data_IF_955276681848
#
_entry.id   IF_955276681848
#
_cell.length_a   1.000
_cell.length_b   1.000
_cell.length_c   1.000
_cell.angle_alpha   90.00
_cell.angle_beta   90.00
_cell.angle_gamma   90.00
#
_symmetry.space_group_name_H-M   'P 1'
#
loop_
_entity.id
_entity.type
_entity.pdbx_description
1 polymer ?
#
# COMPACT_ATOMS: atom_id res chain seq x y z
N UNK A 1 -15.06 -22.68 -13.98
CA UNK A 1 -15.04 -20.80 -14.94
C UNK A 1 -14.01 -21.15 -16.06
N UNK A 2 -15.22 -20.35 -17.78
CA UNK A 2 -14.43 -20.93 -18.66
C UNK A 2 -14.60 -19.67 -19.33
N UNK A 3 -13.82 -18.92 -19.02
CA UNK A 3 -12.76 -17.22 -19.36
C UNK A 3 -11.47 -17.22 -19.51
N UNK A 4 -11.10 -17.12 -20.83
CA UNK A 4 -9.49 -16.60 -20.84
C UNK A 4 -9.71 -15.85 -20.47
N UNK A 5 -8.43 -15.04 -19.30
CA UNK A 5 -7.82 -14.10 -18.72
C UNK A 5 -7.56 -13.69 -20.19
N UNK A 6 -7.82 -12.11 -20.78
CA UNK A 6 -7.50 -11.50 -21.66
C UNK A 6 -6.09 -11.02 -21.23
N UNK A 7 -4.80 -11.08 -21.38
CA UNK A 7 -3.47 -10.19 -21.02
C UNK A 7 -4.02 -9.27 -21.36
N UNK A 8 -4.86 -7.90 -20.64
CA UNK A 8 -4.65 -6.57 -20.82
C UNK A 8 -5.40 -5.92 -20.27
N UNK A 9 -4.89 -4.76 -19.68
CA UNK A 9 -5.29 -3.91 -18.85
C UNK A 9 -6.86 -3.55 -19.28
N UNK A 10 -7.45 -4.48 -19.62
CA UNK A 10 -8.62 -4.36 -20.35
C UNK A 10 -9.87 -3.50 -19.87
N UNK A 11 -10.09 -2.62 -18.61
CA UNK A 11 -11.04 -2.09 -17.93
C UNK A 11 -10.68 -0.36 -18.03
N UNK A 12 -9.80 0.00 -18.21
CA UNK A 12 -9.08 1.86 -18.16
C UNK A 12 -8.62 2.41 -19.34
N UNK A 13 -7.80 1.63 -20.16
CA UNK A 13 -7.28 1.92 -21.24
C UNK A 13 -6.38 2.66 -21.29
N UNK A 14 -5.21 1.91 -20.32
CA UNK A 14 -3.83 2.64 -20.04
C UNK A 14 -3.32 1.04 -20.19
N UNK A 15 -1.74 1.56 -20.02
CA UNK A 15 -0.55 0.75 -19.94
C UNK A 15 -0.84 0.23 -18.82
N UNK A 16 0.40 -1.01 -18.52
CA UNK A 16 0.89 -1.47 -17.59
C UNK A 16 1.87 -0.45 -16.54
N UNK A 17 2.39 0.30 -17.40
CA UNK A 17 3.37 1.49 -16.58
C UNK A 17 2.07 2.63 -16.09
N UNK A 18 1.31 2.60 -16.28
CA UNK A 18 0.68 3.83 -16.18
C UNK A 18 -0.72 3.08 -14.64
N UNK A 19 -0.86 1.85 -15.23
CA UNK A 19 -1.45 1.53 -13.82
C UNK A 19 -0.50 1.55 -12.62
N UNK A 20 0.87 0.98 -12.70
CA UNK A 20 1.89 0.77 -11.65
C UNK A 20 2.00 2.11 -11.30
N UNK A 21 2.28 3.32 -11.70
CA UNK A 21 2.32 4.50 -11.28
C UNK A 21 1.25 5.14 -10.39
N UNK A 22 -0.04 5.11 -10.83
CA UNK A 22 -1.28 5.41 -10.49
C UNK A 22 -1.16 4.58 -9.11
N UNK A 23 -1.03 3.02 -9.18
CA UNK A 23 -1.06 2.13 -7.98
C UNK A 23 -0.20 2.39 -6.79
N UNK A 24 1.09 3.37 -7.39
CA UNK A 24 2.28 3.14 -6.45
C UNK A 24 1.79 4.58 -5.66
N UNK A 25 0.95 5.70 -6.51
CA UNK A 25 0.82 7.18 -6.09
C UNK A 25 -0.37 6.32 -4.88
N UNK A 26 -1.71 6.08 -5.06
CA UNK A 26 -2.53 6.01 -4.65
C UNK A 26 -1.82 5.31 -3.20
N UNK A 27 -1.10 4.56 -2.86
CA UNK A 27 -0.32 3.90 -1.99
C UNK A 27 0.33 4.90 -1.12
N UNK A 28 1.28 5.75 -1.37
CA UNK A 28 2.06 6.82 -0.53
C UNK A 28 0.90 7.89 -0.57
N UNK A 29 0.26 8.38 -0.71
CA UNK A 29 -1.28 9.06 -0.19
C UNK A 29 -1.97 8.27 0.57
N UNK A 30 -2.39 7.43 0.58
CA UNK A 30 -3.46 6.45 1.65
C UNK A 30 -2.21 6.71 3.07
N UNK A 31 -0.51 6.83 2.99
CA UNK A 31 -0.18 6.39 4.19
C UNK A 31 0.42 7.61 4.59
N UNK A 32 -0.51 8.88 3.88
CA UNK A 32 -0.75 9.92 4.87
C UNK A 32 -2.23 10.62 5.10
N UNK A 33 -2.82 9.04 4.81
CA UNK A 33 -4.39 9.11 5.69
C UNK A 33 -5.25 10.05 4.47
N UNK A 34 -5.02 10.34 3.21
CA UNK A 34 -5.59 10.77 1.95
C UNK A 34 -6.61 9.84 1.81
N UNK A 35 -7.67 10.37 1.76
CA UNK A 35 -9.15 9.36 1.19
C UNK A 35 -8.77 9.67 -0.23
N UNK A 36 -9.33 8.81 -1.04
CA UNK A 36 -9.61 8.85 -2.61
C UNK A 36 -10.28 10.24 -3.06
N UNK A 37 -9.73 11.05 -3.83
CA UNK A 37 -10.46 12.22 -4.68
C UNK A 37 -11.74 11.82 -5.68
N UNK A 38 -12.89 12.28 -5.20
CA UNK A 38 -13.55 11.94 -6.62
C UNK A 38 -13.26 12.99 -7.88
N UNK A 39 -12.64 13.91 -8.13
CA UNK A 39 -12.00 14.36 -8.91
C UNK A 39 -10.88 13.97 -9.58
N UNK A 40 -10.70 12.60 -9.40
CA UNK A 40 -9.57 11.92 -10.42
C UNK A 40 -10.36 11.07 -10.98
N UNK A 41 -10.21 10.67 -12.12
CA UNK A 41 -10.99 9.58 -12.94
C UNK A 41 -10.07 8.54 -13.50
N UNK A 42 -10.71 8.18 -13.62
CA UNK A 42 -10.05 6.55 -14.40
C UNK A 42 -9.12 5.88 -13.59
N UNK A 43 -8.03 5.54 -14.62
CA UNK A 43 -6.85 4.85 -13.26
C UNK A 43 -6.37 4.92 -12.43
N UNK A 44 -6.50 6.41 -11.73
CA UNK A 44 -6.07 6.92 -10.67
C UNK A 44 -6.82 6.88 -9.51
N UNK A 45 -8.26 7.11 -10.17
CA UNK A 45 -9.02 7.02 -9.16
C UNK A 45 -9.79 5.51 -8.31
N UNK A 46 -9.62 4.73 -9.64
CA UNK A 46 -9.57 3.43 -9.21
C UNK A 46 -8.43 2.90 -8.05
N UNK A 47 -7.23 3.33 -8.50
CA UNK A 47 -6.02 2.74 -7.81
C UNK A 47 -6.00 3.36 -6.48
N UNK A 48 -6.83 4.43 -6.15
CA UNK A 48 -6.80 5.12 -4.95
C UNK A 48 -8.07 4.32 -4.54
N UNK A 49 -9.51 4.36 -5.03
CA UNK A 49 -10.52 3.43 -4.10
C UNK A 49 -10.10 1.64 -3.54
N UNK A 50 -8.86 1.25 -4.56
CA UNK A 50 -8.38 -0.26 -4.53
C UNK A 50 -7.61 -0.45 -3.46
N UNK A 51 -6.69 0.53 -2.82
CA UNK A 51 -5.76 1.09 -1.81
C UNK A 51 -6.84 1.63 -0.66
N UNK A 52 -7.38 2.50 -0.72
CA UNK A 52 -7.79 2.74 0.61
C UNK A 52 -8.90 1.97 1.06
N UNK A 53 -9.73 0.79 0.40
CA UNK A 53 -11.11 -0.03 0.67
C UNK A 53 -10.87 -1.34 0.89
N UNK A 54 -9.80 -1.53 -0.22
CA UNK A 54 -9.38 -3.34 -0.36
C UNK A 54 -8.02 -3.43 0.42
N UNK A 55 -6.97 -2.19 0.68
CA UNK A 55 -5.51 -2.65 0.65
C UNK A 55 -5.31 -2.34 2.45
N UNK A 56 -6.68 -2.14 3.22
CA UNK A 56 -6.01 -1.39 4.70
C UNK A 56 -5.73 -2.40 5.48
N UNK A 57 -6.18 -4.05 5.27
CA UNK A 57 -5.64 -4.61 6.55
C UNK A 57 -4.32 -5.83 5.59
N UNK A 58 -3.51 -5.46 4.55
CA UNK A 58 -2.28 -6.37 4.30
C UNK A 58 -1.29 -5.62 4.79
N UNK A 59 -0.69 -5.10 5.65
CA UNK A 59 0.34 -4.56 6.37
C UNK A 59 1.04 -3.71 5.06
N UNK A 60 0.50 -3.20 4.49
CA UNK A 60 1.53 -2.42 3.16
C UNK A 60 2.73 -1.55 3.66
N UNK A 61 3.76 -2.06 3.54
CA UNK A 61 5.32 -1.61 3.31
C UNK A 61 5.07 -0.17 3.71
N UNK A 62 4.89 0.44 1.93
CA UNK A 62 4.75 1.81 1.69
C UNK A 62 3.82 2.78 2.00
N UNK A 63 2.39 2.32 3.04
CA UNK A 63 2.03 3.07 4.31
C UNK A 63 2.77 3.62 5.34
N UNK A 64 4.18 2.68 5.55
CA UNK A 64 4.73 3.12 6.81
C UNK A 64 6.31 4.16 5.78
N UNK A 65 6.33 5.49 6.61
CA UNK A 65 7.38 6.08 6.19
C UNK A 65 9.14 5.02 6.24
N UNK A 66 9.93 5.06 5.78
CA UNK A 66 11.02 4.64 6.10
C UNK A 66 11.85 4.66 7.63
N UNK A 67 11.55 5.94 7.84
CA UNK A 67 11.44 6.66 9.51
C UNK A 67 10.54 5.39 10.31
N UNK A 68 9.73 5.40 10.53
CA UNK A 68 8.83 4.75 10.89
C UNK A 68 8.97 3.26 11.11
N UNK A 69 9.36 3.07 9.67
CA UNK A 69 9.69 1.24 9.64
C UNK A 69 11.11 0.79 11.02
N UNK A 70 11.92 2.14 10.62
CA UNK A 70 13.32 2.20 11.75
C UNK A 70 12.93 2.23 13.05
N UNK A 71 12.26 3.12 13.27
CA UNK A 71 11.74 3.33 14.79
C UNK A 71 11.04 2.11 15.40
N UNK A 72 10.21 1.01 14.43
CA UNK A 72 9.41 0.45 14.97
C UNK A 72 10.48 -0.74 15.07
N UNK A 73 11.77 -1.06 14.38
CA UNK A 73 12.17 -1.91 14.30
C UNK A 73 13.39 -1.72 15.39
N UNK A 74 13.42 -0.52 16.35
CA UNK A 74 14.16 -0.18 17.80
C UNK A 74 13.28 -0.54 18.39
N UNK A 75 12.38 -0.15 18.62
CA UNK A 75 11.63 -0.05 19.70
C UNK A 75 10.90 -1.98 19.71
N UNK A 76 11.34 -2.68 19.14
CA UNK A 76 11.54 -4.09 19.05
C UNK A 76 12.72 -4.61 19.76
N UNK A 77 13.64 -3.76 19.13
CA UNK A 77 15.09 -4.80 19.68
C UNK A 77 14.97 -4.20 20.87
N UNK A 78 14.62 -3.17 21.48
CA UNK A 78 14.54 -2.85 22.77
C UNK A 78 14.16 -3.19 23.84
N UNK A 79 12.56 -3.79 23.52
CA UNK A 79 11.50 -4.59 23.81
C UNK A 79 12.24 -6.34 24.15
N UNK A 80 12.75 -6.42 23.30
CA UNK A 80 13.30 -7.92 23.40
C UNK A 80 14.29 -8.07 24.03
N UNK A 81 15.52 -7.05 24.24
CA UNK A 81 16.71 -6.94 24.78
C UNK A 81 15.87 -6.71 26.70
N UNK A 82 15.23 -5.88 27.35
CA UNK A 82 14.31 -5.97 28.36
C UNK A 82 14.02 -7.55 28.79
N UNK A 83 13.22 -8.31 27.71
CA UNK A 83 13.23 -9.89 28.20
C UNK A 83 13.84 -10.48 28.27
N UNK A 84 15.06 -10.45 27.77
CA UNK A 84 16.07 -11.17 27.87
C UNK A 84 16.79 -10.91 29.35
N UNK A 85 16.88 -9.51 29.28
CA UNK A 85 17.66 -8.98 30.56
C UNK A 85 16.82 -9.88 31.70
N UNK A 86 15.37 -9.68 31.88
CA UNK A 86 14.47 -9.95 33.20
C UNK A 86 14.61 -12.14 33.29
N UNK A 87 15.43 -12.43 32.27
CA UNK A 87 14.81 -14.08 32.26
C UNK A 87 16.17 -14.26 32.58
N UNK A 88 17.67 -13.49 32.86
CA UNK A 88 18.72 -13.76 33.50
C UNK A 88 18.99 -13.28 35.00
#
# INVERSE_FOLDING_TARGET
MCFPRKPGLGRYNASRHEWLLAYRTARVNAATGAKPDPKTDGVFWKAQLIVCYERTDLGDKLLHTASQRLAMIKLTNDVLKEIQNENM
#
